data_IF_699235541721
#
_entry.id   IF_699235541721
#
_cell.length_a   1.000
_cell.length_b   1.000
_cell.length_c   1.000
_cell.angle_alpha   90.00
_cell.angle_beta   90.00
_cell.angle_gamma   90.00
#
_symmetry.space_group_name_H-M   'P 1'
#
loop_
_entity.id
_entity.type
_entity.pdbx_description
1 polymer ?
#
# COMPACT_ATOMS: atom_id res chain seq x y z
N UNK A 1 -19.72 -22.60 -10.43
CA UNK A 1 -17.75 -23.09 -9.24
C UNK A 1 -19.09 -22.56 -8.05
N UNK A 2 -18.84 -24.14 -7.00
CA UNK A 2 -19.25 -24.22 -5.97
C UNK A 2 -18.09 -23.11 -5.21
N UNK A 3 -18.63 -22.30 -4.42
CA UNK A 3 -17.87 -21.68 -2.96
C UNK A 3 -17.74 -22.43 -2.24
N UNK A 4 -16.66 -22.99 -2.22
CA UNK A 4 -15.76 -23.57 -0.91
C UNK A 4 -15.96 -22.66 0.36
N UNK A 5 -16.83 -22.72 1.04
CA UNK A 5 -16.61 -22.11 2.50
C UNK A 5 -15.61 -21.89 3.04
N UNK A 6 -14.21 -21.52 3.17
CA UNK A 6 -13.45 -21.18 4.11
C UNK A 6 -13.67 -21.39 5.61
N UNK A 7 -13.85 -22.61 5.97
CA UNK A 7 -14.37 -23.01 7.51
C UNK A 7 -12.91 -23.10 7.98
N UNK A 8 -12.26 -22.53 9.40
CA UNK A 8 -11.48 -22.49 10.80
C UNK A 8 -12.61 -23.36 12.20
N UNK A 9 -12.12 -24.24 12.62
CA UNK A 9 -12.68 -24.71 13.94
C UNK A 9 -12.81 -23.18 14.72
N UNK A 10 -11.52 -22.58 14.55
CA UNK A 10 -11.33 -21.29 15.52
C UNK A 10 -10.76 -19.96 14.80
N UNK A 11 -10.87 -18.63 15.12
CA UNK A 11 -9.65 -17.54 15.01
C UNK A 11 -8.08 -17.88 15.22
N UNK A 12 -8.17 -18.91 16.26
CA UNK A 12 -6.66 -19.07 16.28
C UNK A 12 -5.90 -19.83 15.61
N UNK A 13 -7.05 -21.43 14.86
CA UNK A 13 -6.48 -21.51 14.43
C UNK A 13 -6.56 -20.99 12.99
N UNK A 14 -7.31 -20.32 12.43
CA UNK A 14 -7.44 -19.17 11.52
C UNK A 14 -5.94 -18.57 11.23
N UNK A 15 -5.80 -17.99 12.63
CA UNK A 15 -4.13 -17.07 12.47
C UNK A 15 -3.18 -17.83 12.07
N UNK A 16 -2.95 -19.27 12.79
CA UNK A 16 -2.24 -19.98 12.41
C UNK A 16 -1.75 -20.54 11.08
N UNK A 17 -2.89 -20.60 10.60
CA UNK A 17 -2.98 -20.58 9.27
C UNK A 17 -2.35 -19.92 8.03
N UNK A 18 -2.71 -18.76 8.59
CA UNK A 18 -2.43 -17.79 7.84
C UNK A 18 -1.12 -16.92 7.95
N UNK A 19 -0.37 -16.94 8.91
CA UNK A 19 1.19 -17.58 9.36
C UNK A 19 1.47 -18.45 8.61
N UNK A 20 1.03 -20.16 8.21
CA UNK A 20 2.44 -20.76 7.64
C UNK A 20 2.17 -20.02 6.21
N UNK A 21 0.82 -19.47 5.36
CA UNK A 21 0.35 -18.99 3.56
C UNK A 21 1.24 -18.18 3.75
N UNK A 22 2.06 -17.26 5.10
CA UNK A 22 2.65 -15.71 4.91
C UNK A 22 4.27 -16.34 4.27
N UNK A 23 4.59 -17.34 5.32
CA UNK A 23 5.36 -18.08 5.42
C UNK A 23 6.01 -18.52 4.15
N UNK A 24 5.33 -18.84 2.89
CA UNK A 24 4.77 -19.56 1.67
C UNK A 24 4.87 -18.80 1.13
N UNK A 25 4.30 -17.54 0.98
CA UNK A 25 4.11 -16.29 0.25
C UNK A 25 5.67 -15.47 0.21
N UNK A 26 6.62 -15.28 0.85
CA UNK A 26 7.61 -15.05 1.35
C UNK A 26 8.66 -15.98 0.43
N UNK A 27 8.55 -16.99 0.82
CA UNK A 27 9.35 -18.29 0.26
C UNK A 27 9.25 -17.88 -1.20
N UNK A 28 7.86 -18.06 -1.81
CA UNK A 28 7.60 -17.97 -3.35
C UNK A 28 8.20 -16.34 -4.02
N UNK A 29 7.91 -15.06 -2.98
CA UNK A 29 8.44 -14.21 -3.55
C UNK A 29 9.70 -13.85 -4.06
N UNK A 30 10.73 -14.37 -2.44
CA UNK A 30 11.84 -14.33 -2.55
C UNK A 30 12.58 -15.32 -4.02
N UNK A 31 11.97 -16.40 -4.51
CA UNK A 31 12.36 -16.64 -6.01
C UNK A 31 12.88 -15.34 -6.98
N UNK A 32 11.83 -14.76 -7.25
CA UNK A 32 11.82 -13.47 -8.05
C UNK A 32 12.60 -12.29 -7.27
N UNK A 33 11.82 -11.69 -6.07
CA UNK A 33 12.66 -10.46 -5.80
C UNK A 33 13.71 -10.94 -4.61
N UNK A 34 15.12 -10.22 -5.14
CA UNK A 34 16.14 -10.16 -4.11
C UNK A 34 16.25 -9.72 -3.54
N UNK A 35 16.06 -9.58 -1.93
CA UNK A 35 16.24 -7.90 -0.67
C UNK A 35 14.80 -7.69 -0.93
N UNK A 36 14.70 -6.13 -0.41
CA UNK A 36 13.50 -5.23 -0.33
C UNK A 36 12.34 -5.98 0.55
N UNK A 37 13.02 -6.75 1.50
CA UNK A 37 11.98 -7.72 2.68
C UNK A 37 10.86 -6.72 3.34
N UNK A 38 11.09 -5.87 3.90
CA UNK A 38 10.56 -4.79 4.16
C UNK A 38 9.43 -4.02 3.24
N UNK A 39 9.73 -4.28 2.02
CA UNK A 39 8.53 -3.42 1.32
C UNK A 39 8.21 -4.60 0.68
N UNK A 40 8.32 -6.08 0.74
CA UNK A 40 7.69 -6.90 0.47
C UNK A 40 6.57 -6.78 1.88
N UNK A 41 7.02 -7.23 3.23
CA UNK A 41 6.16 -7.46 4.21
C UNK A 41 5.46 -6.23 3.97
N UNK A 42 5.77 -4.87 4.55
CA UNK A 42 4.55 -3.99 4.44
C UNK A 42 3.62 -4.05 3.30
N UNK A 43 4.10 -4.37 1.86
CA UNK A 43 3.13 -4.46 0.82
C UNK A 43 1.89 -5.51 1.42
N UNK A 44 2.46 -6.61 1.90
CA UNK A 44 1.61 -7.65 2.52
C UNK A 44 0.43 -7.16 3.54
N UNK A 45 1.66 -6.52 4.74
CA UNK A 45 0.40 -5.89 5.99
C UNK A 45 -0.60 -4.87 5.21
N UNK A 46 -0.14 -3.88 4.00
CA UNK A 46 -1.13 -3.03 2.98
C UNK A 46 -1.99 -3.73 2.53
N UNK A 47 -1.94 -5.27 1.96
CA UNK A 47 -3.10 -5.82 1.42
C UNK A 47 -4.15 -6.31 2.41
N UNK A 48 -3.66 -7.14 3.25
CA UNK A 48 -4.82 -7.71 4.35
C UNK A 48 -4.95 -6.82 5.27
N UNK A 49 -4.54 -5.71 5.14
CA UNK A 49 -5.22 -4.37 6.33
C UNK A 49 -6.63 -3.98 5.18
N UNK A 50 -6.26 -4.02 3.69
CA UNK A 50 -7.32 -3.68 2.52
C UNK A 50 -6.83 -1.68 2.75
N UNK A 51 -5.57 -1.59 2.45
CA UNK A 51 -4.83 -0.21 2.40
C UNK A 51 -4.18 -0.01 0.60
N UNK A 52 -4.00 1.04 0.65
CA UNK A 52 -3.14 0.86 -0.61
C UNK A 52 -1.83 1.47 -0.03
N UNK A 53 -1.05 1.63 -0.83
CA UNK A 53 0.62 1.42 -1.36
C UNK A 53 1.28 2.99 -1.71
N UNK A 54 1.80 4.06 -1.48
CA UNK A 54 2.74 5.07 -2.41
C UNK A 54 3.93 4.64 -2.00
N UNK A 55 4.58 3.81 -3.11
CA UNK A 55 6.46 3.38 -3.84
C UNK A 55 7.06 4.36 -3.67
N UNK A 56 7.80 4.85 -3.39
CA UNK A 56 8.44 6.28 -3.46
C UNK A 56 10.12 5.65 -3.94
N UNK A 57 10.66 5.41 -5.25
CA UNK A 57 12.04 5.51 -5.08
C UNK A 57 12.51 5.46 -6.70
N UNK A 58 13.52 5.74 -6.64
CA UNK A 58 14.40 5.79 -8.57
C UNK A 58 14.11 4.63 -9.26
N UNK A 59 14.43 5.21 -10.71
CA UNK A 59 13.83 4.23 -11.81
C UNK A 59 14.69 3.30 -11.54
N UNK A 60 14.39 1.76 -12.47
CA UNK A 60 15.53 0.50 -12.38
C UNK A 60 15.45 -0.75 -11.03
N UNK A 61 14.75 -0.24 -10.07
CA UNK A 61 14.51 -0.62 -8.64
C UNK A 61 13.40 -1.94 -8.58
N UNK A 62 13.28 -2.54 -10.28
CA UNK A 62 12.01 -3.58 -10.08
C UNK A 62 11.04 -3.42 -9.56
N UNK A 63 10.24 -2.39 -9.41
CA UNK A 63 8.95 -1.73 -8.87
C UNK A 63 7.79 -2.66 -9.14
N UNK A 64 7.82 -2.67 -11.01
CA UNK A 64 7.06 -3.93 -11.89
C UNK A 64 6.97 -4.86 -11.41
N UNK A 65 8.53 -5.27 -11.75
CA UNK A 65 8.05 -7.26 -11.06
C UNK A 65 7.76 -7.51 -9.89
N UNK A 66 8.39 -6.72 -8.63
CA UNK A 66 8.03 -6.46 -7.15
C UNK A 66 6.42 -7.22 -7.45
N UNK A 67 5.56 -6.02 -8.19
CA UNK A 67 3.91 -5.83 -7.79
C UNK A 67 3.45 -7.35 -8.92
N UNK A 68 3.92 -7.26 -10.26
CA UNK A 68 3.66 -8.58 -10.79
C UNK A 68 3.25 -9.91 -10.04
N UNK A 69 4.78 -10.25 -9.23
CA UNK A 69 5.28 -11.37 -8.85
C UNK A 69 4.43 -11.36 -7.61
N UNK A 70 4.20 -10.52 -6.58
CA UNK A 70 3.10 -10.72 -5.45
C UNK A 70 1.63 -10.81 -6.07
N UNK A 71 1.46 -10.06 -7.33
CA UNK A 71 -0.21 -10.60 -8.16
C UNK A 71 -0.30 -12.14 -8.53
N UNK A 72 0.74 -12.41 -9.21
CA UNK A 72 1.43 -14.06 -9.10
C UNK A 72 0.69 -15.08 -8.08
N UNK A 73 1.78 -14.85 -6.81
CA UNK A 73 1.68 -15.53 -5.57
C UNK A 73 0.10 -15.48 -5.36
N UNK A 74 -0.58 -14.27 -5.40
CA UNK A 74 -1.49 -14.25 -4.62
C UNK A 74 -2.43 -14.63 -5.29
N UNK A 75 -2.60 -14.74 -6.82
CA UNK A 75 -3.46 -15.39 -7.38
C UNK A 75 -4.61 -14.57 -7.79
N UNK A 76 -3.95 -13.36 -7.77
CA UNK A 76 -5.11 -11.99 -8.10
C UNK A 76 -4.80 -11.42 -9.72
N UNK A 77 -5.38 -10.89 -10.31
CA UNK A 77 -5.87 -10.40 -11.54
C UNK A 77 -4.85 -8.77 -11.16
N UNK A 78 -3.97 -8.70 -11.99
CA UNK A 78 -3.04 -7.62 -12.10
C UNK A 78 -2.98 -6.73 -13.52
N UNK A 79 -3.00 -5.39 -13.63
CA UNK A 79 -3.05 -4.47 -14.49
C UNK A 79 -1.95 -3.41 -14.08
N UNK A 80 -1.04 -2.85 -15.27
CA UNK A 80 -0.41 -1.81 -15.03
C UNK A 80 -1.15 -0.40 -15.71
N UNK A 81 -0.82 0.71 -15.09
CA UNK A 81 -1.24 1.90 -15.35
C UNK A 81 0.10 2.48 -15.58
N UNK A 82 0.83 3.01 -17.11
CA UNK A 82 1.60 4.10 -16.83
C UNK A 82 0.98 5.65 -17.09
N UNK A 83 1.50 6.73 -16.15
CA UNK A 83 0.89 7.63 -16.23
C UNK A 83 1.73 8.54 -16.70
N UNK A 84 1.26 9.28 -17.90
CA UNK A 84 2.08 9.98 -18.65
C UNK A 84 1.06 11.43 -19.01
N UNK A 85 1.58 12.49 -19.38
CA UNK A 85 1.02 13.72 -19.12
C UNK A 85 -0.49 13.73 -19.98
N UNK A 86 -0.45 12.97 -20.87
CA UNK A 86 -1.62 13.04 -21.69
C UNK A 86 -2.69 12.00 -21.60
N UNK A 87 -2.33 11.18 -20.54
CA UNK A 87 -3.06 9.59 -19.76
C UNK A 87 -4.65 10.78 -19.76
N UNK A 88 -5.92 10.04 -20.06
CA UNK A 88 -6.97 11.01 -19.64
C UNK A 88 -7.77 9.72 -18.34
N UNK A 89 -9.02 10.13 -17.87
CA UNK A 89 -9.34 9.51 -16.91
C UNK A 89 -9.68 7.95 -17.28
N UNK A 90 -10.55 8.53 -18.72
CA UNK A 90 -10.95 7.47 -19.21
C UNK A 90 -10.28 6.54 -19.74
N UNK A 91 -8.92 6.47 -20.02
CA UNK A 91 -7.91 5.56 -20.13
C UNK A 91 -7.57 4.13 -18.76
N UNK A 92 -8.34 5.33 -17.66
CA UNK A 92 -7.79 4.24 -16.23
C UNK A 92 -8.92 3.62 -15.73
N UNK A 93 -10.62 4.43 -15.92
CA UNK A 93 -11.86 3.72 -15.81
C UNK A 93 -12.27 2.97 -16.56
N UNK A 94 -11.92 3.39 -18.26
CA UNK A 94 -13.26 2.84 -18.89
C UNK A 94 -13.89 3.62 -19.65
N UNK A 95 -14.44 3.76 -20.89
CA UNK A 95 -15.29 4.45 -21.52
C UNK A 95 -16.72 3.29 -21.86
N UNK A 96 -17.90 4.38 -22.13
CA UNK A 96 -19.10 3.41 -23.07
C UNK A 96 -18.96 4.09 -24.32
N UNK A 97 -19.12 2.91 -24.98
CA UNK A 97 -19.00 2.61 -26.86
C UNK A 97 -20.46 2.39 -27.06
N UNK A 98 -20.59 3.31 -28.22
CA UNK A 98 -21.83 2.46 -29.20
C UNK A 98 -21.71 0.94 -29.81
N UNK A 99 -21.90 0.19 -29.62
CA UNK A 99 -21.82 -1.32 -30.36
C UNK A 99 -22.66 -1.32 -31.57
N UNK A 100 -22.38 -2.54 -32.42
CA UNK A 100 -23.39 -2.32 -33.74
C UNK A 100 -24.52 -2.28 -33.87
N UNK A 101 -25.34 -2.20 -32.48
CA UNK A 101 -26.65 -2.32 -32.54
C UNK A 101 -27.10 -0.89 -32.29
N UNK A 102 -26.14 0.03 -32.04
CA UNK A 102 -26.08 1.34 -31.99
C UNK A 102 -26.73 1.46 -30.11
N UNK A 103 -26.45 0.09 -29.15
CA UNK A 103 -26.36 0.29 -27.68
C UNK A 103 -25.10 0.93 -27.49
N UNK A 104 -25.44 1.68 -25.84
CA UNK A 104 -23.76 2.04 -25.21
C UNK A 104 -23.69 0.83 -24.61
N UNK A 105 -22.32 0.29 -24.20
CA UNK A 105 -21.97 -0.90 -23.75
C UNK A 105 -20.31 -0.22 -23.03
N UNK A 106 -20.38 -0.25 -21.42
CA UNK A 106 -19.19 0.29 -21.21
C UNK A 106 -18.57 -0.94 -21.12
N UNK A 107 -16.86 -0.49 -21.75
CA UNK A 107 -15.66 -1.23 -21.76
C UNK A 107 -14.79 -1.04 -20.12
N UNK A 108 -14.49 -1.90 -19.93
CA UNK A 108 -13.79 -1.80 -18.51
C UNK A 108 -12.27 -1.34 -18.50
N UNK A 109 -11.91 -0.34 -17.95
CA UNK A 109 -10.23 0.09 -18.10
C UNK A 109 -9.67 -0.48 -17.22
N UNK A 110 -8.48 -0.50 -17.12
CA UNK A 110 -7.50 -1.42 -16.31
C UNK A 110 -7.56 -1.06 -14.95
N UNK A 111 -8.48 -0.28 -14.37
CA UNK A 111 -8.70 -0.19 -12.85
C UNK A 111 -9.19 -1.22 -12.44
N UNK A 112 -10.13 -1.92 -13.31
CA UNK A 112 -11.08 -3.44 -13.34
C UNK A 112 -10.20 -4.56 -12.80
N UNK A 113 -9.15 -4.75 -12.74
CA UNK A 113 -7.90 -5.65 -11.64
C UNK A 113 -7.89 -5.57 -10.52
N UNK A 114 -7.64 -6.71 -9.40
CA UNK A 114 -7.41 -6.72 -8.26
C UNK A 114 -6.27 -5.70 -8.01
N UNK A 115 -4.94 -5.89 -8.67
CA UNK A 115 -4.07 -5.27 -8.03
C UNK A 115 -3.82 -4.40 -9.56
N UNK A 116 -3.89 -3.24 -9.21
CA UNK A 116 -3.17 -1.99 -9.93
C UNK A 116 -1.83 -1.36 -9.70
N UNK A 117 -0.66 -1.29 -10.08
CA UNK A 117 -0.15 -0.75 -10.56
C UNK A 117 -0.05 0.61 -11.45
N UNK A 118 -0.16 2.03 -10.27
CA UNK A 118 -0.52 3.17 -11.08
C UNK A 118 1.34 3.85 -11.45
N UNK A 119 2.12 3.70 -12.33
CA UNK A 119 3.18 3.66 -12.36
C UNK A 119 3.67 5.14 -12.58
N UNK A 120 4.25 5.91 -11.78
CA UNK A 120 4.36 8.06 -12.09
C UNK A 120 3.56 8.47 -11.73
N UNK A 121 2.24 8.25 -10.66
CA UNK A 121 1.72 8.98 -10.42
C UNK A 121 1.23 10.22 -10.72
N UNK A 122 2.89 11.04 -10.38
CA UNK A 122 2.28 12.45 -10.34
C UNK A 122 2.69 13.04 -11.60
N UNK A 123 3.01 11.87 -12.82
CA UNK A 123 2.97 12.58 -14.32
C UNK A 123 2.02 12.96 -15.16
N UNK A 124 0.34 12.84 -14.59
CA UNK A 124 -0.57 13.18 -15.28
C UNK A 124 -0.84 14.60 -14.14
N UNK A 125 -1.69 15.28 -15.22
CA UNK A 125 -2.39 16.42 -14.01
C UNK A 125 -3.15 15.96 -13.34
N UNK A 126 -3.92 17.00 -12.01
CA UNK A 126 -4.49 16.33 -11.47
C UNK A 126 -6.11 15.94 -11.30
N UNK A 127 -6.59 15.73 -12.04
CA UNK A 127 -8.33 15.56 -12.90
C UNK A 127 -7.59 13.65 -13.47
N UNK A 128 -7.05 13.70 -13.97
CA UNK A 128 -6.54 11.90 -13.86
C UNK A 128 -6.21 11.22 -12.74
N UNK A 129 -5.28 11.80 -12.04
CA UNK A 129 -5.25 11.48 -10.74
C UNK A 129 -5.93 11.48 -9.82
N UNK A 130 -6.88 12.19 -9.55
CA UNK A 130 -8.43 12.04 -9.20
C UNK A 130 -9.30 11.00 -9.57
N UNK A 131 -9.08 10.36 -10.77
CA UNK A 131 -9.88 8.90 -11.10
C UNK A 131 -9.48 7.92 -10.29
N UNK A 132 -8.31 7.63 -10.40
CA UNK A 132 -7.87 6.45 -9.63
C UNK A 132 -8.19 6.51 -8.07
N UNK A 133 -7.61 7.92 -7.69
CA UNK A 133 -8.22 8.15 -6.07
C UNK A 133 -9.54 7.79 -5.67
N UNK A 134 -10.06 8.33 -6.63
CA UNK A 134 -11.63 8.03 -6.29
C UNK A 134 -12.07 6.24 -5.83
N UNK A 135 -11.20 5.73 -6.88
CA UNK A 135 -11.82 4.62 -7.02
C UNK A 135 -11.24 3.40 -6.20
N UNK A 136 -9.90 3.67 -5.91
CA UNK A 136 -9.36 3.57 -3.94
C UNK A 136 -10.36 3.69 -3.22
N UNK A 137 -11.26 5.12 -2.90
CA UNK A 137 -11.59 5.26 -1.69
C UNK A 137 -13.16 4.73 -1.88
N UNK A 138 -14.08 4.62 -3.09
CA UNK A 138 -15.47 4.39 -3.02
C UNK A 138 -15.56 2.87 -3.73
N UNK A 139 -14.25 2.31 -4.44
CA UNK A 139 -14.46 0.75 -4.02
C UNK A 139 -15.43 0.53 -5.40
N UNK A 140 -15.65 1.84 -6.20
CA UNK A 140 -16.34 1.99 -7.59
C UNK A 140 -15.96 2.86 -8.25
N UNK A 141 -16.41 2.90 -9.40
CA UNK A 141 -15.81 3.93 -10.62
C UNK A 141 -17.46 4.84 -11.20
N UNK A 142 -17.58 5.80 -11.36
CA UNK A 142 -18.85 6.09 -12.23
C UNK A 142 -18.59 6.65 -13.46
N UNK A 143 -18.92 6.15 -14.17
CA UNK A 143 -18.72 6.54 -16.25
C UNK A 143 -20.78 6.81 -16.64
N UNK A 144 -20.73 7.78 -17.29
CA UNK A 144 -22.28 7.82 -17.88
C UNK A 144 -22.97 8.08 -16.92
N UNK A 145 -22.79 8.55 -15.67
CA UNK A 145 -24.09 8.48 -14.69
C UNK A 145 -24.28 6.96 -13.83
N UNK A 146 -23.36 5.86 -14.10
CA UNK A 146 -23.45 4.41 -14.11
C UNK A 146 -22.02 4.31 -13.16
N UNK A 147 -22.52 3.44 -12.02
CA UNK A 147 -21.75 3.01 -10.90
C UNK A 147 -21.34 1.53 -11.43
N UNK A 148 -20.26 1.44 -11.31
CA UNK A 148 -19.37 0.04 -11.29
C UNK A 148 -18.28 -0.59 -10.46
N UNK A 149 -19.28 -1.70 -9.75
CA UNK A 149 -17.99 -2.07 -8.23
C UNK A 149 -17.06 -2.79 -8.87
N UNK A 150 -15.87 -2.37 -8.21
CA UNK A 150 -14.69 -2.89 -8.16
C UNK A 150 -14.62 -4.38 -7.99
N UNK A 151 -13.86 -5.42 -8.15
CA UNK A 151 -14.37 -6.73 -8.05
C UNK A 151 -13.08 -7.00 -6.41
N UNK A 152 -13.14 -7.07 -5.30
CA UNK A 152 -12.85 -7.18 -3.99
C UNK A 152 -11.93 -8.76 -4.29
N UNK A 153 -10.51 -8.75 -3.95
CA UNK A 153 -9.83 -7.47 -3.14
C UNK A 153 -9.15 -6.82 -4.11
N UNK A 154 -9.59 -5.35 -3.92
CA UNK A 154 -8.80 -4.42 -4.31
C UNK A 154 -7.99 -3.84 -3.93
N UNK A 155 -6.49 -3.77 -4.60
CA UNK A 155 -5.41 -2.68 -4.38
C UNK A 155 -4.12 -2.19 -5.19
N UNK A 156 -4.38 -0.90 -4.68
CA UNK A 156 -3.48 -0.25 -5.78
C UNK A 156 -2.08 0.04 -4.95
N UNK A 157 -1.07 -0.18 -6.06
CA UNK A 157 0.07 0.36 -5.49
C UNK A 157 0.95 1.77 -6.95
N UNK A 158 0.80 2.52 -6.17
CA UNK A 158 1.41 3.99 -7.02
C UNK A 158 2.86 4.01 -6.65
N UNK A 159 3.75 4.21 -7.79
CA UNK A 159 4.66 4.48 -7.70
C UNK A 159 5.18 6.26 -8.03
N UNK A 160 6.75 6.84 -7.02
CA UNK A 160 6.71 8.02 -7.15
C UNK A 160 8.50 8.04 -7.48
N UNK A 161 8.46 8.71 -8.87
CA UNK A 161 10.00 9.02 -8.99
C UNK A 161 10.59 10.75 -8.21
N UNK A 162 11.29 10.88 -7.32
CA UNK A 162 11.73 11.35 -6.72
C UNK A 162 12.78 12.59 -7.10
N UNK A 163 13.49 11.80 -8.25
CA UNK A 163 14.11 12.79 -8.49
C UNK A 163 13.46 13.43 -10.22
N UNK A 164 12.82 13.25 -10.28
CA UNK A 164 12.37 13.71 -11.52
C UNK A 164 10.79 14.83 -11.23
N UNK A 165 11.10 15.94 -11.13
CA UNK A 165 10.70 17.40 -10.75
C UNK A 165 10.04 18.23 -12.27
N UNK A 166 10.43 18.03 -13.06
CA UNK A 166 10.17 18.91 -14.47
C UNK A 166 8.74 17.90 -15.10
N UNK A 167 7.77 18.60 -15.59
CA UNK A 167 6.19 17.89 -15.75
C UNK A 167 6.11 16.95 -14.88
N UNK A 168 6.23 17.15 -13.57
CA UNK A 168 5.08 16.31 -12.76
C UNK A 168 4.23 17.46 -12.14
N UNK A 169 2.89 16.83 -11.36
CA UNK A 169 2.04 16.89 -10.22
C UNK A 169 1.84 16.78 -9.46
N UNK A 170 2.44 16.98 -8.00
CA UNK A 170 2.85 16.51 -7.05
C UNK A 170 1.05 16.35 -5.90
N UNK A 171 0.79 14.78 -5.79
CA UNK A 171 -0.09 14.92 -4.96
C UNK A 171 -0.80 15.71 -3.85
N UNK A 172 -1.89 16.08 -2.99
CA UNK A 172 -2.01 16.89 -2.68
C UNK A 172 -1.80 16.42 -1.02
N UNK A 173 -1.91 16.93 -0.19
CA UNK A 173 -1.35 16.37 1.45
C UNK A 173 -3.19 15.27 1.72
N UNK A 174 -4.19 15.72 1.13
CA UNK A 174 -5.29 15.00 1.23
C UNK A 174 -5.87 13.83 0.13
N UNK A 175 -4.69 13.81 -0.54
CA UNK A 175 -4.90 12.74 -1.67
C UNK A 175 -3.45 11.84 -1.06
N UNK A 176 -2.79 12.17 -0.75
CA UNK A 176 -1.51 11.40 -0.26
C UNK A 176 -2.15 10.42 1.17
N UNK A 177 -3.16 11.28 2.00
CA UNK A 177 -3.47 10.42 3.09
C UNK A 177 -4.74 9.18 2.97
N UNK A 178 -4.58 8.75 1.64
CA UNK A 178 -5.43 7.74 0.95
C UNK A 178 -4.83 6.36 0.83
N UNK A 179 -3.32 6.63 0.92
CA UNK A 179 -2.36 5.36 1.06
C UNK A 179 -2.29 4.72 2.61
N UNK A 180 -2.52 4.02 2.75
CA UNK A 180 -1.66 3.59 3.88
C UNK A 180 -0.33 3.63 4.31
N UNK A 181 0.32 2.68 3.20
CA UNK A 181 1.77 3.13 3.53
C UNK A 181 2.40 4.18 2.47
N UNK A 182 3.76 4.79 2.58
CA UNK A 182 4.71 5.45 1.97
C UNK A 182 5.91 4.62 2.16
N UNK A 183 6.46 3.86 1.14
CA UNK A 183 7.47 2.91 1.45
C UNK A 183 8.70 3.56 0.64
N UNK A 184 9.53 3.88 1.32
CA UNK A 184 11.35 4.18 0.74
C UNK A 184 11.72 2.51 -0.29
N UNK A 185 11.60 3.02 -1.42
CA UNK A 185 12.85 1.70 -2.26
C UNK A 185 14.27 2.11 -1.83
N UNK A 186 15.22 1.99 -1.70
CA UNK A 186 16.27 2.32 -1.98
C UNK A 186 17.35 1.03 -2.60
N UNK A 187 18.40 1.83 -3.15
CA UNK A 187 19.35 0.29 -3.93
C UNK A 187 19.34 -0.44 -3.03
N UNK A 188 19.85 -1.50 -3.89
CA UNK A 188 20.11 -2.96 -3.06
C UNK A 188 21.55 -2.55 -2.84
N UNK A 189 21.59 -3.09 -1.69
CA UNK A 189 23.50 -3.87 -1.30
C UNK A 189 24.09 -4.68 -2.04
N UNK A 190 25.71 -4.37 -2.27
CA UNK A 190 26.61 -4.87 -2.78
C UNK A 190 25.94 -5.97 -3.03
N UNK A 191 25.78 -6.71 -1.99
CA UNK A 191 25.50 -8.72 -1.99
C UNK A 191 24.28 -8.72 -2.58
N UNK A 192 23.04 -8.14 -2.30
CA UNK A 192 21.94 -8.19 -3.23
C UNK A 192 22.45 -7.82 -5.14
N UNK A 193 22.58 -6.30 -5.08
CA UNK A 193 23.10 -6.61 -6.45
C UNK A 193 23.70 -7.99 -7.33
N UNK A 194 24.99 -8.34 -6.47
CA UNK A 194 25.53 -9.61 -7.16
C UNK A 194 24.75 -10.93 -7.15
N UNK A 195 23.74 -10.84 -6.49
CA UNK A 195 22.84 -12.34 -6.79
C UNK A 195 22.00 -12.04 -7.73
N UNK A 196 21.22 -10.63 -7.65
CA UNK A 196 20.21 -10.03 -8.64
C UNK A 196 21.09 -10.76 -9.86
N UNK A 197 22.04 -9.62 -10.33
CA UNK A 197 22.71 -10.07 -11.59
C UNK A 197 22.99 -11.44 -12.09
N UNK A 198 23.13 -12.60 -10.64
CA UNK A 198 23.52 -13.72 -10.73
C UNK A 198 22.25 -14.73 -11.49
N UNK A 199 21.32 -13.82 -10.88
CA UNK A 199 19.54 -14.90 -11.30
C UNK A 199 19.52 -14.16 -12.47
N UNK A 200 19.62 -13.03 -12.69
CA UNK A 200 19.09 -12.26 -14.29
C UNK A 200 19.83 -12.39 -15.43
N UNK A 201 21.14 -13.14 -15.04
CA UNK A 201 21.61 -13.09 -16.34
C UNK A 201 22.39 -14.26 -16.11
N UNK A 202 22.03 -15.57 -15.58
CA UNK A 202 22.14 -17.15 -15.90
C UNK A 202 21.20 -17.80 -16.67
N UNK A 203 19.73 -17.42 -17.33
CA UNK A 203 19.13 -17.86 -18.47
C UNK A 203 18.28 -18.58 -17.91
N UNK A 204 18.07 -18.76 -16.10
CA UNK A 204 17.11 -19.34 -15.34
C UNK A 204 15.77 -18.48 -15.20
N UNK A 205 14.97 -18.79 -15.92
CA UNK A 205 13.48 -18.07 -15.71
C UNK A 205 12.82 -18.54 -14.44
N UNK A 206 13.03 -18.04 -13.02
CA UNK A 206 11.89 -18.58 -11.91
C UNK A 206 10.58 -18.19 -11.76
N UNK A 207 9.63 -19.27 -11.88
CA UNK A 207 8.47 -19.24 -11.88
C UNK A 207 8.22 -18.95 -10.07
N UNK A 208 6.72 -18.72 -10.24
CA UNK A 208 6.69 -18.74 -8.38
C UNK A 208 4.78 -19.64 -8.79
N UNK A 209 4.74 -20.13 -7.60
CA UNK A 209 3.86 -20.92 -7.52
C UNK A 209 2.19 -20.01 -6.94
N UNK A 210 1.16 -19.87 -7.06
CA UNK A 210 -0.01 -19.54 -6.82
C UNK A 210 0.49 -20.20 -4.97
N UNK A 211 -0.25 -19.46 -3.86
CA UNK A 211 -0.34 -20.20 -2.33
C UNK A 211 -1.37 -18.99 -2.01
N UNK A 212 -2.30 -18.71 -2.46
CA UNK A 212 -3.70 -18.37 -2.00
C UNK A 212 -4.43 -17.81 -2.73
N UNK A 213 -5.69 -18.34 -2.37
CA UNK A 213 -6.39 -17.78 -3.43
C UNK A 213 -7.39 -16.70 -3.00
N UNK A 214 -8.53 -15.03 -3.99
CA UNK A 214 -9.06 -14.58 -3.40
C UNK A 214 -10.04 -14.49 -2.23
N UNK A 215 -10.42 -15.63 -2.14
CA UNK A 215 -11.38 -16.02 -1.30
C UNK A 215 -10.87 -16.24 -0.10
N UNK A 216 -9.78 -16.58 0.22
CA UNK A 216 -8.93 -16.91 1.27
C UNK A 216 -8.45 -14.95 1.95
N UNK A 217 -7.86 -14.53 1.02
CA UNK A 217 -7.49 -13.08 1.38
C UNK A 217 -8.68 -12.64 1.69
N UNK A 218 -9.62 -12.61 1.07
CA UNK A 218 -10.72 -12.15 2.03
C UNK A 218 -11.35 -12.04 3.12
N UNK A 219 -11.23 -14.02 3.02
CA UNK A 219 -11.49 -14.14 4.77
C UNK A 219 -10.54 -13.86 5.68
N UNK A 220 -9.19 -13.91 5.45
CA UNK A 220 -8.28 -13.44 6.14
C UNK A 220 -8.13 -11.78 6.34
N UNK A 221 -8.85 -10.95 5.50
CA UNK A 221 -8.98 -9.60 5.47
C UNK A 221 -10.54 -9.48 6.91
N UNK A 222 -11.30 -10.14 7.11
CA UNK A 222 -12.39 -10.50 7.56
C UNK A 222 -11.87 -10.55 9.26
N UNK A 223 -11.10 -11.36 9.14
CA UNK A 223 -9.92 -11.77 10.63
C UNK A 223 -9.76 -11.13 11.24
N UNK A 224 -8.53 -10.63 10.46
CA UNK A 224 -7.40 -9.49 10.76
C UNK A 224 -8.57 -8.13 11.97
N UNK A 225 -9.95 -8.07 11.32
CA UNK A 225 -11.15 -7.10 11.77
C UNK A 225 -10.97 -7.36 13.09
N UNK A 226 -11.50 -8.88 13.36
CA UNK A 226 -12.12 -9.48 14.51
C UNK A 226 -10.87 -9.65 15.53
N UNK A 227 -9.72 -9.48 15.69
CA UNK A 227 -8.42 -9.38 16.01
C UNK A 227 -8.73 -8.05 17.37
N UNK A 228 -8.72 -8.62 18.50
CA UNK A 228 -8.51 -7.85 19.76
C UNK A 228 -7.52 -6.81 19.62
N UNK A 229 -7.67 -5.72 20.36
CA UNK A 229 -6.76 -4.60 20.37
C UNK A 229 -6.61 -3.98 22.45
N UNK A 230 -5.94 -4.38 23.09
CA UNK A 230 -6.01 -3.64 24.69
C UNK A 230 -6.01 -2.41 23.98
N UNK A 231 -6.27 -1.70 25.18
CA UNK A 231 -6.98 -0.02 25.59
C UNK A 231 -6.05 0.67 25.11
N UNK A 232 -4.73 0.06 26.46
CA UNK A 232 -3.25 1.24 26.36
C UNK A 232 -2.61 0.92 24.47
N UNK A 233 -3.11 -0.38 23.94
CA UNK A 233 -2.38 -0.05 22.33
C UNK A 233 -3.18 0.77 21.94
N UNK A 234 -4.03 1.03 21.86
CA UNK A 234 -5.65 2.05 21.02
C UNK A 234 -5.14 3.38 21.71
N UNK A 235 -4.70 3.66 22.60
CA UNK A 235 -4.39 4.66 22.87
C UNK A 235 -2.79 5.38 22.91
N UNK A 236 -1.95 4.72 22.59
CA UNK A 236 -0.71 4.51 22.62
C UNK A 236 -0.78 5.15 21.13
N UNK A 237 -1.32 4.53 20.25
CA UNK A 237 -1.42 5.07 18.52
C UNK A 237 -1.87 6.41 18.59
N UNK A 238 -3.11 6.27 19.12
CA UNK A 238 -3.91 7.66 19.39
C UNK A 238 -3.18 8.75 20.10
N UNK A 239 -2.81 8.57 21.00
CA UNK A 239 -1.27 9.53 21.56
C UNK A 239 -0.21 10.09 20.49
N UNK A 240 0.48 8.99 19.59
CA UNK A 240 1.50 9.05 18.90
C UNK A 240 1.03 9.77 17.56
N UNK A 241 -0.21 9.63 17.30
CA UNK A 241 -1.12 10.81 16.07
C UNK A 241 -0.84 11.88 16.70
N UNK A 242 -1.44 12.21 17.89
CA UNK A 242 -1.61 13.67 18.36
C UNK A 242 -0.33 14.29 18.80
N UNK A 243 0.52 13.50 18.97
CA UNK A 243 1.66 14.50 19.45
C UNK A 243 2.50 14.72 18.14
N UNK A 244 1.72 14.78 16.89
CA UNK A 244 2.91 14.94 15.69
C UNK A 244 1.74 16.47 15.04
N UNK A 245 0.72 16.61 15.90
CA UNK A 245 -0.03 17.63 15.72
C UNK A 245 0.28 19.47 16.46
N UNK A 246 0.75 20.47 15.51
CA UNK A 246 1.34 21.15 16.21
C UNK A 246 0.27 22.04 17.01
N UNK A 247 0.82 23.28 17.71
CA UNK A 247 -0.04 24.12 18.57
C UNK A 247 -1.28 23.42 19.46
N UNK A 248 -1.46 22.25 19.35
CA UNK A 248 -1.86 20.88 20.56
C UNK A 248 -1.64 21.06 21.88
N UNK A 249 -2.22 20.87 22.83
CA UNK A 249 -1.87 20.31 24.00
C UNK A 249 -1.06 18.89 24.47
N UNK A 250 -1.36 17.75 23.42
CA UNK A 250 -0.77 16.84 23.38
C UNK A 250 1.04 16.87 22.40
N UNK A 251 1.00 18.16 21.54
CA UNK A 251 1.81 18.32 20.75
C UNK A 251 3.15 17.96 21.32
N UNK A 252 4.31 17.12 20.51
CA UNK A 252 5.83 17.16 21.20
C UNK A 252 6.35 18.32 20.84
N UNK A 253 7.26 18.63 21.86
CA UNK A 253 8.52 20.06 21.53
C UNK A 253 9.04 19.50 20.37
N UNK A 254 9.52 18.63 19.36
CA UNK A 254 10.30 18.64 18.36
C UNK A 254 8.87 18.38 17.47
N UNK A 255 7.75 18.30 17.57
CA UNK A 255 6.47 19.00 16.92
C UNK A 255 6.56 20.26 16.88
N UNK A 256 6.48 21.19 17.83
CA UNK A 256 5.82 22.71 17.55
C UNK A 256 7.61 23.24 17.17
N UNK A 257 8.81 22.60 17.46
CA UNK A 257 9.72 22.97 16.82
C UNK A 257 10.13 22.90 15.30
N UNK A 258 9.60 21.61 14.49
CA UNK A 258 9.78 21.17 13.59
C UNK A 258 9.00 21.03 12.33
N UNK A 259 7.28 20.81 12.79
CA UNK A 259 6.22 20.60 11.98
C UNK A 259 5.36 21.78 11.78
N UNK A 260 5.12 22.45 10.42
CA UNK A 260 3.98 22.58 10.07
C UNK A 260 2.66 22.24 10.14
N UNK A 261 2.34 21.08 9.75
CA UNK A 261 1.13 20.29 9.82
C UNK A 261 1.25 18.63 10.37
N UNK A 262 0.14 17.80 11.38
CA UNK A 262 0.12 16.75 11.70
C UNK A 262 -0.67 15.74 10.96
N UNK A 263 -0.62 14.49 11.29
CA UNK A 263 -1.51 13.62 11.37
C UNK A 263 -2.52 13.50 11.59
N UNK A 264 -4.03 13.38 10.06
CA UNK A 264 -5.32 13.15 10.96
C UNK A 264 -5.46 11.53 11.42
N UNK A 265 -7.18 11.53 11.89
CA UNK A 265 -7.32 10.18 12.29
C UNK A 265 -7.01 9.46 11.62
N UNK A 266 -6.84 9.09 9.92
CA UNK A 266 -7.09 7.80 9.43
C UNK A 266 -5.64 7.35 9.14
N UNK A 267 -4.71 7.67 10.08
CA UNK A 267 -3.41 7.50 10.62
C UNK A 267 -3.47 6.94 11.61
N UNK A 268 -4.13 6.68 12.85
CA UNK A 268 -4.56 6.58 13.68
C UNK A 268 -5.47 4.98 13.92
N UNK A 269 -6.22 5.15 12.51
CA UNK A 269 -6.82 3.71 11.92
C UNK A 269 -5.63 2.74 11.16
N UNK A 270 -4.78 3.33 10.27
CA UNK A 270 -4.18 2.48 9.99
C UNK A 270 -2.84 2.16 10.51
N UNK A 271 -2.67 2.75 11.72
CA UNK A 271 -1.91 1.65 12.52
C UNK A 271 -2.19 0.91 13.45
N UNK A 272 -3.79 0.80 13.54
CA UNK A 272 -4.00 -0.40 14.51
C UNK A 272 -4.59 -1.11 13.89
N UNK A 273 -5.25 -1.25 12.52
CA UNK A 273 -5.01 -2.35 11.27
C UNK A 273 -3.94 -2.63 10.93
N UNK A 274 -3.31 -2.07 10.38
CA UNK A 274 -1.82 -2.54 10.36
C UNK A 274 -1.09 -3.40 11.23
N UNK A 275 -1.02 -2.79 12.61
CA UNK A 275 -0.22 -3.36 13.71
C UNK A 275 -1.29 -4.68 14.06
N UNK A 276 -2.29 -4.63 13.73
CA UNK A 276 -3.37 -6.18 13.92
C UNK A 276 -2.29 -7.15 12.70
N UNK A 277 -1.95 -6.79 11.42
CA UNK A 277 -1.83 -7.97 10.66
C UNK A 277 -0.48 -8.31 10.75
N UNK A 278 0.55 -7.23 11.47
CA UNK A 278 1.86 -6.92 11.42
C UNK A 278 1.70 -8.28 12.91
N UNK A 279 1.01 -7.79 13.99
CA UNK A 279 0.90 -9.30 14.95
C UNK A 279 0.45 -10.65 14.57
N UNK A 280 -0.43 -10.12 13.82
CA UNK A 280 -0.87 -11.52 12.96
C UNK A 280 0.09 -12.16 12.29
N UNK A 281 0.97 -11.65 11.72
CA UNK A 281 2.45 -12.20 10.83
C UNK A 281 3.04 -12.74 11.89
N UNK A 282 3.02 -12.36 12.72
CA UNK A 282 4.07 -12.72 13.85
C UNK A 282 3.66 -14.05 14.77
N UNK A 283 2.56 -14.21 14.52
CA UNK A 283 2.21 -15.59 15.14
C UNK A 283 1.36 -14.55 16.52
N UNK A 284 1.12 -14.01 16.44
CA UNK A 284 0.51 -12.79 17.90
C UNK A 284 -1.07 -13.27 17.46
N UNK A 285 -1.97 -13.18 18.92
CA UNK A 285 -3.46 -13.17 18.31
C UNK A 285 -3.59 -11.31 19.68
N UNK A 286 -3.03 -10.58 19.49
CA UNK A 286 -3.50 -9.48 19.50
C UNK A 286 -1.78 -8.43 19.27
N UNK A 287 -2.24 -7.22 18.85
CA UNK A 287 -1.18 -6.52 18.46
C UNK A 287 -0.42 -5.66 20.24
N UNK A 288 0.69 -5.61 20.25
CA UNK A 288 1.36 -5.35 20.93
C UNK A 288 1.81 -3.34 20.60
N UNK A 289 2.44 -2.63 21.20
CA UNK A 289 3.15 -1.45 20.99
C UNK A 289 4.16 -1.41 20.58
N UNK A 290 4.99 -2.70 20.34
CA UNK A 290 5.63 -2.99 19.17
C UNK A 290 6.09 -2.84 17.49
N UNK A 291 4.47 -3.59 17.65
CA UNK A 291 3.51 -3.52 16.15
C UNK A 291 2.78 -2.53 15.85
N UNK A 292 2.79 -1.68 16.76
CA UNK A 292 2.25 -0.18 16.70
C UNK A 292 3.67 0.39 15.86
N UNK A 293 4.73 0.78 16.52
CA UNK A 293 6.18 0.99 16.09
C UNK A 293 6.79 0.69 14.77
N UNK A 294 6.57 -0.80 14.67
CA UNK A 294 6.81 -1.64 13.19
C UNK A 294 6.34 -1.00 12.06
N UNK A 295 5.04 -0.43 12.34
CA UNK A 295 4.51 0.53 11.46
C UNK A 295 4.47 1.88 11.12
N UNK A 296 5.26 2.53 12.10
CA UNK A 296 4.72 4.15 12.74
C UNK A 296 5.64 4.78 11.66
N UNK A 297 6.85 4.47 11.29
CA UNK A 297 7.65 5.50 10.00
C UNK A 297 6.67 5.20 8.51
N UNK A 298 6.14 4.30 8.22
CA UNK A 298 5.65 4.01 6.65
C UNK A 298 4.24 4.75 6.89
N UNK A 299 3.46 4.57 7.77
CA UNK A 299 2.12 5.29 8.01
C UNK A 299 1.99 7.28 8.55
N UNK A 300 3.10 7.47 8.88
CA UNK A 300 3.20 8.71 9.36
C UNK A 300 4.20 9.57 8.00
N UNK A 301 5.14 9.24 7.57
CA UNK A 301 5.80 9.93 6.90
C UNK A 301 5.56 10.88 6.05
N UNK A 302 4.03 10.28 5.18
CA UNK A 302 3.36 11.30 3.89
C UNK A 302 2.21 12.15 4.51
N UNK A 303 2.04 11.90 6.06
CA UNK A 303 1.11 12.68 6.67
C UNK A 303 1.49 13.98 7.78
N UNK A 304 2.83 14.14 7.60
CA UNK A 304 3.39 14.91 8.56
C UNK A 304 4.14 16.11 7.28
N UNK A 305 3.71 17.22 8.00
CA UNK A 305 4.44 18.04 6.88
C UNK A 305 5.81 19.26 7.76
N UNK A 306 6.96 18.64 7.02
CA UNK A 306 7.83 19.77 8.17
C UNK A 306 7.84 21.49 7.62
N UNK A 307 8.58 21.91 8.48
CA UNK A 307 8.51 23.53 8.35
C UNK A 307 9.82 23.91 7.83
N UNK A 308 10.09 25.30 7.22
CA UNK A 308 11.39 25.57 7.00
C UNK A 308 12.59 25.51 8.04
N UNK A 309 12.22 24.93 9.01
CA UNK A 309 13.17 24.94 10.47
C UNK A 309 14.07 23.66 9.93
N UNK A 310 13.10 22.91 10.16
CA UNK A 310 13.61 21.48 9.52
C UNK A 310 14.33 21.10 8.39
N UNK A 311 13.81 21.57 7.84
CA UNK A 311 14.40 21.56 5.98
C UNK A 311 15.79 22.64 6.59
N UNK A 312 15.91 23.24 7.01
CA UNK A 312 17.25 24.16 6.75
C UNK A 312 18.32 23.22 7.68
N UNK A 313 17.83 22.73 8.92
CA UNK A 313 18.17 21.78 9.80
C UNK A 313 18.97 20.25 8.95
N UNK A 314 17.72 20.17 8.28
CA UNK A 314 18.43 18.68 7.16
C UNK A 314 17.62 17.84 8.31
N UNK A 315 16.56 18.33 9.34
CA UNK A 315 15.74 17.09 9.80
C UNK A 315 14.98 16.30 9.23
N UNK A 316 14.61 14.84 8.95
CA UNK A 316 13.89 14.24 7.80
C UNK A 316 12.54 14.31 8.79
N UNK A 317 11.86 13.48 8.32
CA UNK A 317 10.43 13.04 8.68
C UNK A 317 10.69 12.17 9.62
N UNK A 318 11.21 11.15 9.16
CA UNK A 318 11.34 9.86 9.51
C UNK A 318 12.51 9.93 11.10
N UNK A 319 13.65 10.93 11.01
CA UNK A 319 14.02 11.35 12.13
C UNK A 319 13.06 12.29 13.61
N UNK A 320 12.08 12.32 13.38
CA UNK A 320 10.85 13.54 14.27
C UNK A 320 10.10 12.22 14.66
N UNK A 321 9.61 11.55 13.58
CA UNK A 321 8.64 10.44 13.81
C UNK A 321 9.66 9.42 15.01
N UNK A 322 10.46 8.92 14.95
CA UNK A 322 11.39 8.41 15.47
C UNK A 322 11.80 8.56 17.30
N UNK A 323 11.36 10.12 17.15
CA UNK A 323 11.55 10.95 18.19
C UNK A 323 10.26 11.26 19.27
N UNK A 324 8.85 11.09 18.15
CA UNK A 324 7.54 11.22 18.82
C UNK A 324 7.32 9.88 19.10
N UNK A 325 7.83 8.07 19.07
CA UNK A 325 7.34 6.79 19.80
C UNK A 325 8.96 6.73 20.81
#
# INVERSE_FOLDING_TARGET
MSNKTIEYNSDVEAIDAFVEKYKLLRKEIAKVIVGQNDIVKNTIISIFSQGHVLLVGVPGLAKTLLVNTIGEVLGLSYSRIQFTPDLMPSDIIGTEILDEHRKFKFINGPVFANIVLADEINRTPPKTQAALLEAMQEKNVTVAGNSYKLDPPFFVLATQNPIEQEGTYPLPEAQLDRFMFNLILDYPSFNEELEIVKKTTGGQVNTVDKIISSEEILYFQQLIRRIPVADNVMEYAVKLVSKTRPDTPEAHDWTNKFLNWGAGPRASQFLIIGAKVNAALAGKYSPDIEDIKAIALPVLRHRIIRNYKAEAEGISTDSIIKKLM
#
